data_IF_217179209319
#
_entry.id   IF_217179209319
#
_cell.length_a   1.000
_cell.length_b   1.000
_cell.length_c   1.000
_cell.angle_alpha   90.00
_cell.angle_beta   90.00
_cell.angle_gamma   90.00
#
_symmetry.space_group_name_H-M   'P 1'
#
loop_
_entity.id
_entity.type
_entity.pdbx_description
1 polymer ?
#
# COMPACT_ATOMS: atom_id res chain seq x y z
N UNK A 1 14.49 11.92 13.43
CA UNK A 1 14.64 13.54 13.13
C UNK A 1 14.68 13.70 11.95
N UNK A 2 13.92 14.55 11.01
CA UNK A 2 13.41 14.23 9.60
C UNK A 2 14.67 15.12 8.76
N UNK A 3 15.52 13.66 8.04
CA UNK A 3 16.29 14.46 7.26
C UNK A 3 15.59 14.14 5.61
N UNK A 4 14.66 15.53 6.03
CA UNK A 4 14.11 15.41 4.33
C UNK A 4 15.67 16.07 3.49
N UNK A 5 15.35 15.10 2.11
CA UNK A 5 16.38 15.74 1.15
C UNK A 5 16.99 17.17 1.18
N UNK A 6 17.86 16.94 0.12
CA UNK A 6 18.32 18.43 -0.21
C UNK A 6 17.53 19.77 -0.76
N UNK A 7 15.92 19.54 -0.95
CA UNK A 7 14.83 20.29 -1.19
C UNK A 7 14.10 21.04 0.36
N UNK A 8 14.12 20.54 1.33
CA UNK A 8 14.26 20.71 2.88
C UNK A 8 15.64 21.58 3.17
N UNK A 9 16.13 21.26 3.14
CA UNK A 9 17.52 21.75 3.45
C UNK A 9 17.32 23.42 2.72
N UNK A 10 17.34 23.39 1.67
CA UNK A 10 17.48 24.54 0.61
C UNK A 10 15.90 25.29 1.46
N UNK A 11 15.10 24.97 1.23
CA UNK A 11 13.70 25.40 2.44
C UNK A 11 13.81 26.02 3.51
N UNK A 12 14.90 25.26 4.39
CA UNK A 12 15.08 25.82 5.70
C UNK A 12 16.43 26.81 5.84
N UNK A 13 17.32 27.14 4.68
CA UNK A 13 18.10 28.21 4.24
C UNK A 13 17.21 29.25 3.91
N UNK A 14 16.45 29.43 2.86
CA UNK A 14 15.44 30.28 2.81
C UNK A 14 14.40 30.92 3.66
N UNK A 15 13.83 29.65 4.59
CA UNK A 15 12.74 30.66 5.54
C UNK A 15 13.75 31.04 6.96
N UNK A 16 14.92 30.24 7.46
CA UNK A 16 16.00 31.10 8.41
C UNK A 16 16.39 32.19 7.84
N UNK A 17 17.15 32.29 6.45
CA UNK A 17 18.07 33.01 6.41
C UNK A 17 17.72 34.04 6.01
N UNK A 18 16.71 33.96 4.85
CA UNK A 18 15.89 35.06 3.88
C UNK A 18 14.75 36.02 4.65
N UNK A 19 13.91 35.14 5.40
CA UNK A 19 13.12 35.43 6.21
C UNK A 19 13.08 35.70 7.74
N UNK A 20 13.92 35.35 8.50
CA UNK A 20 14.03 35.24 9.69
C UNK A 20 12.92 35.08 10.76
N UNK A 21 12.69 34.03 10.11
CA UNK A 21 11.52 33.11 10.88
C UNK A 21 12.23 32.24 12.23
N UNK A 22 11.70 32.15 13.17
CA UNK A 22 11.94 32.08 14.17
C UNK A 22 12.11 29.45 13.81
N UNK A 23 12.78 29.56 14.34
CA UNK A 23 13.16 27.86 13.91
C UNK A 23 12.14 26.70 13.99
N UNK A 24 11.36 26.88 15.16
CA UNK A 24 9.92 26.43 15.24
C UNK A 24 8.77 26.46 14.12
N UNK A 25 8.93 28.25 13.90
CA UNK A 25 7.92 28.45 12.28
C UNK A 25 8.33 27.55 11.52
N UNK A 26 9.83 27.91 10.94
CA UNK A 26 10.08 27.11 9.96
C UNK A 26 9.82 25.52 10.10
N UNK A 27 9.64 24.62 10.61
CA UNK A 27 9.72 23.63 11.25
C UNK A 27 7.78 23.08 10.50
N UNK A 28 7.40 23.77 11.54
CA UNK A 28 5.73 23.89 10.94
C UNK A 28 5.39 24.28 9.46
N UNK A 29 6.45 25.01 8.91
CA UNK A 29 5.53 25.37 7.69
C UNK A 29 6.24 23.95 6.79
N UNK A 30 7.60 23.56 7.02
CA UNK A 30 8.38 22.48 6.28
C UNK A 30 7.24 21.43 6.52
N UNK A 31 6.40 21.18 7.82
CA UNK A 31 5.87 19.69 8.12
C UNK A 31 4.31 19.83 7.48
N UNK A 32 3.96 20.94 7.03
CA UNK A 32 2.59 21.62 6.12
C UNK A 32 3.15 21.09 4.76
N UNK A 33 3.79 21.71 4.20
CA UNK A 33 4.63 21.45 2.95
C UNK A 33 4.72 20.02 2.58
N UNK A 34 5.85 18.85 3.75
CA UNK A 34 5.53 18.21 2.78
C UNK A 34 4.37 17.46 3.48
N UNK A 35 3.44 17.44 3.97
CA UNK A 35 2.30 16.90 4.56
C UNK A 35 1.39 17.16 3.17
N UNK A 36 1.17 18.04 2.43
CA UNK A 36 0.46 18.16 1.52
C UNK A 36 1.00 18.08 0.21
N UNK A 37 2.35 17.93 0.02
CA UNK A 37 2.87 17.35 -1.07
C UNK A 37 2.59 15.64 -1.36
N UNK A 38 2.59 14.53 0.42
CA UNK A 38 2.36 13.81 0.36
C UNK A 38 0.78 13.49 0.16
N UNK A 39 -0.10 14.29 0.05
CA UNK A 39 -1.61 14.52 -0.28
C UNK A 39 -1.99 14.25 -1.77
N UNK A 40 -0.54 15.31 -2.23
CA UNK A 40 -0.73 15.31 -3.85
C UNK A 40 -0.25 14.36 -4.28
N UNK A 41 0.67 13.76 -3.77
CA UNK A 41 0.93 12.70 -4.46
C UNK A 41 0.26 10.78 -4.49
N UNK A 42 -0.42 11.40 -2.81
CA UNK A 42 -1.64 10.53 -2.81
C UNK A 42 -2.49 10.17 -4.08
N UNK A 43 -2.69 11.72 -3.72
CA UNK A 43 -4.26 11.87 -5.16
C UNK A 43 -3.75 11.26 -5.98
N UNK A 44 -2.99 11.98 -6.77
CA UNK A 44 -2.15 11.57 -8.38
C UNK A 44 -1.56 10.13 -8.43
N UNK A 45 -1.57 9.28 -7.37
CA UNK A 45 -1.46 7.70 -7.88
C UNK A 45 -2.56 7.25 -7.99
N UNK A 46 -4.09 7.70 -6.97
CA UNK A 46 -5.02 7.21 -6.90
C UNK A 46 -5.93 6.95 -7.99
N UNK A 47 -5.39 8.99 -8.85
CA UNK A 47 -6.25 8.54 -9.79
C UNK A 47 -5.85 8.00 -11.02
N UNK A 48 -4.40 7.88 -11.25
CA UNK A 48 -4.14 6.93 -12.45
C UNK A 48 -4.41 5.34 -12.02
N UNK A 49 -3.87 4.58 -10.64
CA UNK A 49 -4.54 3.54 -10.59
C UNK A 49 -6.03 3.32 -10.72
N UNK A 50 -6.94 4.07 -10.63
CA UNK A 50 -8.53 4.23 -11.13
C UNK A 50 -8.85 3.92 -12.48
N UNK A 51 -8.20 4.87 -13.09
CA UNK A 51 -7.88 5.25 -14.59
C UNK A 51 -7.30 3.31 -14.97
N UNK A 52 -6.40 2.92 -14.94
CA UNK A 52 -5.63 1.86 -15.01
C UNK A 52 -6.44 0.34 -14.81
N UNK A 53 -7.11 0.46 -13.77
CA UNK A 53 -8.04 -0.58 -13.55
C UNK A 53 -9.45 -0.51 -14.43
N UNK A 54 -9.57 0.52 -14.43
CA UNK A 54 -11.43 0.71 -15.64
C UNK A 54 -10.42 -0.12 -16.83
N UNK A 55 -9.49 0.28 -17.54
CA UNK A 55 -8.74 0.25 -18.53
C UNK A 55 -8.49 -1.75 -18.84
N UNK A 56 -7.88 -2.01 -17.85
CA UNK A 56 -7.78 -3.25 -17.69
C UNK A 56 -9.06 -3.93 -17.37
N UNK A 57 -9.98 -3.99 -16.69
CA UNK A 57 -11.21 -4.79 -15.95
C UNK A 57 -11.60 -4.25 -17.96
N UNK A 58 -11.96 -3.31 -18.31
CA UNK A 58 -12.27 -3.36 -19.85
C UNK A 58 -11.76 -4.60 -21.15
N UNK A 59 -10.49 -4.71 -20.83
CA UNK A 59 -9.55 -5.52 -21.95
C UNK A 59 -9.62 -7.09 -21.81
N UNK A 60 -10.08 -7.25 -20.20
CA UNK A 60 -10.89 -8.45 -20.10
C UNK A 60 -11.60 -8.93 -20.01
N UNK A 61 -13.08 -7.85 -20.17
CA UNK A 61 -14.21 -8.20 -20.55
C UNK A 61 -14.37 -8.23 -21.74
N UNK A 62 -13.18 -7.68 -22.84
CA UNK A 62 -13.10 -7.77 -23.98
C UNK A 62 -13.56 -6.07 -25.01
N UNK A 63 -14.35 -5.18 -23.98
CA UNK A 63 -14.85 -4.14 -24.18
C UNK A 63 -13.82 -2.86 -23.91
N UNK A 64 -14.20 -1.88 -24.75
CA UNK A 64 -13.59 -0.88 -24.65
C UNK A 64 -13.94 -0.18 -23.35
N UNK A 65 -12.78 0.47 -22.60
CA UNK A 65 -13.14 1.28 -21.16
C UNK A 65 -13.37 2.64 -21.64
N UNK A 66 -12.97 3.58 -20.79
CA UNK A 66 -13.90 4.92 -20.67
C UNK A 66 -12.52 5.52 -21.59
N UNK A 67 -13.62 6.35 -23.20
CA UNK A 67 -12.73 6.42 -23.97
C UNK A 67 -13.39 8.17 -24.37
N UNK A 68 -14.56 8.85 -23.85
CA UNK A 68 -15.35 10.31 -24.32
C UNK A 68 -14.68 11.22 -23.49
N UNK A 69 -14.44 11.49 -22.32
CA UNK A 69 -13.80 12.11 -21.21
C UNK A 69 -12.75 12.40 -21.36
N UNK A 70 -11.80 13.64 -22.51
CA UNK A 70 -10.52 13.83 -22.90
C UNK A 70 -9.85 12.85 -23.33
N UNK A 71 -8.97 12.76 -23.84
CA UNK A 71 -8.10 11.81 -24.68
C UNK A 71 -8.07 10.87 -24.26
N UNK A 72 -8.39 9.44 -24.84
CA UNK A 72 -8.33 8.46 -24.45
C UNK A 72 -8.85 8.24 -23.07
N UNK A 73 -10.10 9.30 -22.48
CA UNK A 73 -10.58 8.75 -21.13
C UNK A 73 -10.21 9.25 -20.03
N UNK A 74 -9.04 10.09 -20.27
CA UNK A 74 -8.30 10.22 -19.21
C UNK A 74 -8.72 11.52 -17.98
N UNK A 75 -9.78 12.35 -18.13
CA UNK A 75 -10.18 12.87 -17.10
C UNK A 75 -11.85 12.80 -16.93
N UNK A 76 -11.71 11.03 -17.06
CA UNK A 76 -12.74 10.47 -16.40
C UNK A 76 -12.75 10.31 -15.13
N UNK A 77 -11.86 9.98 -14.83
CA UNK A 77 -11.81 10.27 -12.99
C UNK A 77 -11.63 11.69 -12.49
N UNK A 78 -11.06 12.50 -12.98
CA UNK A 78 -11.35 14.09 -11.97
C UNK A 78 -13.25 14.11 -12.46
N UNK A 79 -13.66 13.93 -13.56
CA UNK A 79 -15.38 14.26 -13.25
C UNK A 79 -15.63 13.10 -12.00
N UNK A 80 -15.30 11.83 -12.00
CA UNK A 80 -15.73 11.16 -11.23
C UNK A 80 -15.62 12.04 -9.83
N UNK A 81 -14.67 11.95 -9.21
CA UNK A 81 -14.17 13.33 -8.32
C UNK A 81 -15.01 14.53 -8.09
N UNK A 82 -15.05 15.32 -9.25
CA UNK A 82 -15.99 16.38 -8.77
C UNK A 82 -17.55 15.85 -8.60
N UNK A 83 -17.64 14.54 -9.17
CA UNK A 83 -19.35 14.30 -8.58
C UNK A 83 -18.97 14.07 -7.47
N UNK A 84 -18.30 13.34 -6.60
CA UNK A 84 -18.27 13.05 -5.63
C UNK A 84 -17.94 14.13 -4.61
N UNK A 85 -17.47 15.23 -4.56
CA UNK A 85 -17.04 16.81 -3.93
C UNK A 85 -18.44 17.21 -4.20
N UNK A 86 -19.47 17.30 -5.30
CA UNK A 86 -20.70 18.23 -5.31
C UNK A 86 -22.17 17.18 -4.69
N UNK A 87 -21.94 15.74 -4.63
CA UNK A 87 -22.80 15.19 -3.97
C UNK A 87 -22.69 15.33 -2.08
N UNK A 88 -24.26 15.60 -2.01
CA UNK A 88 -24.36 15.71 -0.49
C UNK A 88 -24.04 14.38 0.44
N UNK A 89 -23.52 15.56 1.79
CA UNK A 89 -22.45 13.93 2.72
C UNK A 89 -24.45 14.00 3.45
N UNK A 90 -24.88 12.59 3.07
CA UNK A 90 -26.06 12.44 4.17
C UNK A 90 -25.98 11.20 5.32
N UNK A 91 -26.23 11.57 6.40
CA UNK A 91 -26.07 11.05 8.15
C UNK A 91 -27.50 10.29 8.21
N UNK A 92 -27.56 9.18 8.39
CA UNK A 92 -28.49 8.42 8.77
C UNK A 92 -28.55 8.47 10.20
N UNK A 93 -30.42 8.74 10.59
CA UNK A 93 -30.78 9.71 11.58
C UNK A 93 -30.30 8.90 13.09
N UNK A 94 -30.70 7.33 12.53
CA UNK A 94 -30.55 6.17 13.92
C UNK A 94 -28.70 5.73 13.94
N UNK A 95 -27.66 6.72 12.93
CA UNK A 95 -26.21 6.09 12.94
C UNK A 95 -25.91 7.22 14.34
N UNK A 96 -24.17 6.61 15.16
CA UNK A 96 -24.02 7.50 15.44
C UNK A 96 -22.61 8.18 14.89
N UNK A 97 -23.36 9.64 14.49
CA UNK A 97 -22.74 10.79 14.41
C UNK A 97 -21.31 10.99 14.58
N UNK A 98 -20.57 10.53 15.61
CA UNK A 98 -18.87 10.86 15.67
C UNK A 98 -18.48 9.45 15.19
N UNK A 99 -18.95 8.47 15.41
CA UNK A 99 -17.88 6.92 14.72
C UNK A 99 -18.45 7.27 13.31
N UNK A 100 -19.50 7.37 12.68
CA UNK A 100 -19.94 7.70 11.11
C UNK A 100 -18.48 8.50 10.38
N UNK A 101 -18.60 10.13 11.15
CA UNK A 101 -17.56 11.00 10.58
C UNK A 101 -16.35 10.75 10.65
N UNK A 102 -15.69 10.13 11.87
CA UNK A 102 -14.45 9.21 12.26
C UNK A 102 -13.83 8.61 11.65
N UNK A 103 -14.80 7.41 10.89
CA UNK A 103 -14.28 6.21 10.49
C UNK A 103 -13.49 6.29 9.49
N UNK A 104 -13.95 6.78 7.88
CA UNK A 104 -13.44 7.61 6.80
C UNK A 104 -11.83 8.24 6.83
N UNK A 105 -12.07 8.98 8.36
CA UNK A 105 -10.83 9.77 8.67
C UNK A 105 -9.69 8.41 9.02
N UNK A 106 -10.27 7.79 9.59
CA UNK A 106 -9.31 6.30 10.09
C UNK A 106 -8.25 5.68 9.26
N UNK A 107 -9.54 5.58 8.19
CA UNK A 107 -8.88 4.88 7.25
C UNK A 107 -7.91 5.28 6.34
N UNK A 108 -8.01 6.57 6.13
CA UNK A 108 -7.09 7.64 5.20
C UNK A 108 -5.97 7.55 6.45
N UNK A 109 -5.95 7.99 7.22
CA UNK A 109 -4.50 8.25 8.29
C UNK A 109 -4.18 7.09 8.28
N UNK A 110 -4.42 5.77 7.75
CA UNK A 110 -3.70 4.27 8.07
C UNK A 110 -3.14 4.58 6.94
N UNK A 111 -3.64 4.85 5.72
CA UNK A 111 -3.78 4.50 4.33
C UNK A 111 -2.22 5.70 3.87
N UNK A 112 -2.69 6.90 4.68
CA UNK A 112 -1.53 8.01 3.86
C UNK A 112 -0.01 7.75 4.91
N UNK A 113 -0.41 7.21 6.36
CA UNK A 113 0.45 6.75 7.08
C UNK A 113 1.77 6.29 6.37
N UNK A 114 0.88 4.62 6.21
CA UNK A 114 1.57 3.84 5.22
C UNK A 114 2.63 4.22 3.99
N UNK A 115 2.10 4.81 3.24
CA UNK A 115 2.21 5.39 1.87
C UNK A 115 3.74 6.54 2.24
N UNK A 116 3.83 6.96 3.60
CA UNK A 116 5.00 8.07 3.75
C UNK A 116 5.90 6.96 4.21
N UNK A 117 5.90 6.09 4.21
CA UNK A 117 7.53 4.99 4.84
C UNK A 117 7.45 4.50 3.54
N UNK A 118 7.04 4.53 2.36
CA UNK A 118 7.62 4.06 0.86
C UNK A 118 9.06 4.97 0.54
N UNK A 119 10.12 4.44 0.17
CA UNK A 119 10.93 4.80 -0.13
C UNK A 119 11.13 5.01 -1.63
N UNK A 120 11.17 6.61 -2.10
CA UNK A 120 10.71 6.26 -3.60
C UNK A 120 12.08 6.39 -4.39
N UNK A 121 13.06 7.06 -3.40
CA UNK A 121 14.48 7.44 -4.34
C UNK A 121 15.26 7.12 -3.47
N UNK A 122 16.68 7.24 -3.17
CA UNK A 122 17.94 7.40 -2.59
C UNK A 122 17.98 8.85 -2.08
N UNK A 123 17.45 8.88 -0.35
CA UNK A 123 17.84 10.39 -0.36
C UNK A 123 16.00 10.80 -0.33
N UNK A 124 15.20 10.24 -0.66
CA UNK A 124 13.92 10.64 -1.14
C UNK A 124 12.81 9.84 -0.11
N UNK A 125 12.92 9.52 0.85
CA UNK A 125 12.42 9.01 2.34
C UNK A 125 11.60 10.01 2.95
N UNK A 126 10.21 10.38 3.04
CA UNK A 126 9.38 10.44 3.58
C UNK A 126 9.97 10.60 5.00
N UNK A 127 9.66 9.49 5.71
CA UNK A 127 9.99 8.89 7.10
C UNK A 127 10.50 7.19 6.74
N UNK A 128 11.83 7.84 7.24
CA UNK A 128 13.03 6.98 7.35
C UNK A 128 13.31 6.60 8.94
N UNK A 129 12.40 5.77 9.72
CA UNK A 129 13.03 5.33 10.92
C UNK A 129 13.86 4.20 11.03
N UNK A 130 14.52 3.81 11.93
CA UNK A 130 15.40 2.58 12.22
C UNK A 130 14.65 1.24 12.18
N UNK A 131 13.14 1.51 12.96
CA UNK A 131 11.93 0.64 12.91
C UNK A 131 11.03 0.60 11.73
N UNK A 132 11.47 1.66 11.07
CA UNK A 132 10.14 1.50 9.76
C UNK A 132 9.57 0.93 9.11
N UNK A 133 9.70 -0.67 9.07
CA UNK A 133 8.93 -1.90 9.11
C UNK A 133 7.88 -2.17 9.89
N UNK A 134 8.35 -1.81 11.10
CA UNK A 134 7.22 -2.06 12.45
C UNK A 134 6.26 -0.90 12.63
N UNK A 135 6.36 0.31 12.42
CA UNK A 135 5.80 1.53 12.19
C UNK A 135 4.58 1.39 11.23
N UNK A 136 5.32 1.17 10.02
CA UNK A 136 4.89 1.18 8.93
C UNK A 136 3.09 -0.16 9.15
N UNK A 137 3.50 -1.44 9.12
CA UNK A 137 2.69 -2.66 10.14
C UNK A 137 1.32 -2.03 10.87
N UNK A 138 2.18 -1.27 12.04
CA UNK A 138 1.20 -0.52 12.94
C UNK A 138 0.29 0.20 12.80
N UNK A 139 0.93 1.14 11.89
CA UNK A 139 -0.33 2.40 10.88
C UNK A 139 -1.38 2.09 9.89
N UNK A 140 -0.94 0.73 9.23
CA UNK A 140 -1.75 0.14 8.14
C UNK A 140 -2.91 -0.56 9.11
N UNK A 141 -2.69 -1.09 10.35
CA UNK A 141 -3.96 -1.87 10.76
C UNK A 141 -4.74 -0.19 11.75
N UNK A 142 -4.46 0.67 12.05
CA UNK A 142 -5.29 1.56 11.81
C UNK A 142 -6.60 1.89 11.16
N UNK A 143 -6.36 1.62 9.68
CA UNK A 143 -7.13 1.88 8.35
C UNK A 143 -8.43 0.59 9.06
N UNK A 144 -7.74 -0.84 9.33
CA UNK A 144 -8.52 -1.96 10.33
C UNK A 144 -9.81 -1.37 11.07
N UNK A 145 -9.31 -1.15 11.97
CA UNK A 145 -10.10 -0.20 13.23
C UNK A 145 -11.14 1.12 12.38
N UNK A 146 -10.80 1.55 11.29
CA UNK A 146 -11.56 2.74 10.45
C UNK A 146 -12.72 1.60 10.26
N UNK A 147 -12.49 0.62 9.16
CA UNK A 147 -13.58 0.26 8.56
C UNK A 147 -14.34 -1.10 9.65
N UNK A 148 -13.68 -1.51 10.32
CA UNK A 148 -14.91 -1.82 11.60
C UNK A 148 -15.87 -0.85 12.54
N UNK A 149 -15.52 0.28 12.25
CA UNK A 149 -16.10 1.52 13.01
C UNK A 149 -16.95 2.05 12.02
N UNK A 150 -17.07 2.05 11.04
CA UNK A 150 -17.41 2.48 9.68
C UNK A 150 -18.93 1.48 9.73
N UNK A 151 -18.90 0.09 10.24
CA UNK A 151 -20.20 -0.73 10.08
C UNK A 151 -20.67 -0.59 11.35
N UNK A 152 -19.63 -0.35 12.60
CA UNK A 152 -20.61 0.08 13.37
C UNK A 152 -21.15 0.96 13.72
N UNK A 153 -20.68 2.48 13.42
CA UNK A 153 -21.34 3.85 13.33
C UNK A 153 -22.89 4.14 12.58
N UNK A 154 -22.82 3.09 11.54
CA UNK A 154 -23.32 3.01 10.65
C UNK A 154 -25.24 2.83 11.09
N UNK A 155 -25.18 1.84 11.86
CA UNK A 155 -26.33 1.09 12.78
C UNK A 155 -26.95 0.41 11.58
N UNK A 156 -26.10 -0.21 10.54
CA UNK A 156 -27.11 -1.06 9.62
C UNK A 156 -26.55 -2.63 9.61
N UNK A 157 -27.51 -3.81 10.07
CA UNK A 157 -27.59 -4.84 10.16
C UNK A 157 -26.29 -5.45 9.45
N UNK A 158 -26.14 -5.14 8.01
CA UNK A 158 -25.58 -5.59 6.72
C UNK A 158 -24.24 -4.84 6.81
N UNK A 159 -24.43 -3.68 7.39
CA UNK A 159 -22.84 -2.90 7.24
C UNK A 159 -22.04 -3.55 8.14
N UNK A 160 -23.00 -3.66 9.59
CA UNK A 160 -22.14 -4.34 11.01
C UNK A 160 -21.78 -5.79 10.40
N UNK A 161 -22.51 -6.41 10.01
CA UNK A 161 -21.74 -7.76 9.51
C UNK A 161 -20.77 -7.90 8.55
N UNK A 162 -20.76 -6.98 7.59
CA UNK A 162 -19.73 -7.01 6.56
C UNK A 162 -18.43 -6.34 7.44
N UNK A 163 -18.54 -5.43 8.03
CA UNK A 163 -17.05 -4.86 8.79
C UNK A 163 -16.65 -5.89 9.87
N UNK A 164 -17.32 -6.68 10.06
CA UNK A 164 -16.95 -7.63 11.30
C UNK A 164 -16.31 -8.63 10.67
N UNK A 165 -17.16 -9.16 8.95
CA UNK A 165 -16.11 -9.87 8.24
C UNK A 165 -14.73 -9.57 7.84
N UNK A 166 -14.67 -8.02 7.42
CA UNK A 166 -13.79 -7.30 6.53
C UNK A 166 -12.30 -7.59 7.92
N UNK A 167 -13.05 -7.02 8.86
CA UNK A 167 -11.89 -6.83 9.76
C UNK A 167 -11.22 -8.54 10.24
N UNK A 168 -12.11 -9.49 10.74
CA UNK A 168 -11.21 -11.00 10.95
C UNK A 168 -10.78 -10.92 9.97
N UNK A 169 -10.67 -10.77 8.69
CA UNK A 169 -9.77 -11.21 7.16
C UNK A 169 -9.06 -10.18 7.30
N UNK A 170 -8.78 -9.14 7.96
CA UNK A 170 -7.70 -8.24 7.85
C UNK A 170 -6.70 -9.04 8.45
N UNK A 171 -7.14 -8.73 9.90
CA UNK A 171 -6.37 -9.09 10.77
C UNK A 171 -5.67 -10.53 11.01
N UNK A 172 -6.90 -11.33 10.03
CA UNK A 172 -5.68 -12.70 10.59
C UNK A 172 -4.68 -12.78 9.32
N UNK A 173 -4.20 -12.00 7.80
CA UNK A 173 -3.92 -12.15 7.25
C UNK A 173 -2.63 -10.64 7.19
N UNK A 174 -2.54 -10.24 8.15
CA UNK A 174 -1.62 -8.92 8.60
C UNK A 174 -0.67 -10.12 9.39
N UNK A 175 -1.04 -11.17 10.07
CA UNK A 175 0.06 -11.99 10.87
C UNK A 175 0.68 -12.41 9.97
N UNK A 176 0.39 -13.02 8.69
CA UNK A 176 1.12 -13.68 8.01
C UNK A 176 1.85 -12.48 6.51
N UNK A 177 1.27 -11.47 6.79
CA UNK A 177 2.00 -10.25 6.08
C UNK A 177 3.42 -10.35 7.15
N UNK A 178 3.37 -9.68 8.42
CA UNK A 178 4.01 -9.40 9.46
C UNK A 178 5.33 -10.44 9.51
N UNK A 179 5.07 -12.06 9.33
CA UNK A 179 5.82 -13.04 9.18
C UNK A 179 6.89 -13.22 8.01
N UNK A 180 6.37 -12.66 6.79
CA UNK A 180 7.30 -12.47 5.96
C UNK A 180 7.90 -11.33 5.51
N UNK A 181 7.58 -9.88 6.39
CA UNK A 181 8.23 -9.00 6.19
C UNK A 181 9.56 -9.38 7.46
N UNK A 182 9.70 -9.68 8.66
CA UNK A 182 10.43 -10.27 9.70
C UNK A 182 11.50 -11.34 8.68
N UNK A 183 11.00 -11.90 7.77
CA UNK A 183 12.06 -13.31 7.08
C UNK A 183 13.00 -12.04 6.07
N UNK A 184 12.15 -11.16 5.85
CA UNK A 184 13.39 -10.13 4.99
C UNK A 184 14.38 -9.62 5.98
N UNK A 185 13.71 -8.86 6.96
CA UNK A 185 14.59 -8.25 7.99
C UNK A 185 15.42 -8.97 8.53
N UNK A 186 15.30 -10.39 8.45
CA UNK A 186 16.14 -11.14 9.38
C UNK A 186 17.11 -11.82 8.21
N UNK A 187 17.16 -11.56 6.77
CA UNK A 187 18.39 -11.35 5.64
C UNK A 187 18.99 -10.71 6.00
N UNK A 188 18.09 -9.07 5.93
CA UNK A 188 19.28 -7.76 5.56
C UNK A 188 19.88 -7.64 7.20
N UNK A 189 19.07 -7.76 8.29
CA UNK A 189 19.44 -7.06 9.16
C UNK A 189 18.93 -6.00 10.18
N UNK A 190 18.44 -5.69 9.28
CA UNK A 190 17.80 -4.00 9.63
C UNK A 190 16.08 -4.00 9.20
N UNK A 191 15.68 -3.08 10.13
CA UNK A 191 14.14 -2.43 9.82
C UNK A 191 13.74 -1.63 9.04
N UNK A 192 14.79 -0.89 8.89
CA UNK A 192 14.69 0.49 8.40
C UNK A 192 14.65 0.61 6.70
N UNK A 193 13.27 1.18 5.85
CA UNK A 193 13.32 0.55 4.60
C UNK A 193 14.27 0.98 4.20
N UNK A 194 14.91 2.27 3.55
CA UNK A 194 15.63 2.65 3.04
C UNK A 194 17.23 1.66 3.09
N UNK A 195 17.34 1.31 4.24
CA UNK A 195 18.38 -0.03 4.49
C UNK A 195 18.39 -1.79 3.80
N UNK A 196 16.86 -1.67 4.08
CA UNK A 196 16.48 -2.49 2.91
C UNK A 196 16.84 -2.75 1.50
N UNK A 197 16.51 -1.80 1.33
CA UNK A 197 16.79 -1.70 -0.51
C UNK A 197 18.61 -1.18 -0.75
N UNK A 198 18.81 -0.83 0.25
CA UNK A 198 20.58 -0.41 0.24
C UNK A 198 21.43 -1.99 0.44
N UNK A 199 20.55 -2.46 0.90
CA UNK A 199 21.29 -3.85 1.13
C UNK A 199 21.03 -4.88 0.11
N UNK A 200 20.22 -4.45 -0.73
CA UNK A 200 19.70 -5.12 -2.35
C UNK A 200 20.77 -4.57 -3.52
N UNK A 201 21.27 -3.70 -2.83
CA UNK A 201 22.28 -3.08 -4.40
C UNK A 201 23.73 -3.80 -4.46
N UNK A 202 23.28 -4.41 -6.19
CA UNK A 202 24.55 -5.30 -6.83
C UNK A 202 23.61 -6.04 -7.68
N UNK A 203 24.45 -6.89 -8.18
CA UNK A 203 24.46 -7.51 -9.32
C UNK A 203 23.58 -8.79 -9.05
N UNK A 204 22.28 -9.31 -8.81
CA UNK A 204 21.55 -10.57 -8.43
C UNK A 204 21.24 -10.83 -6.87
N UNK A 205 21.52 -9.06 -6.46
CA UNK A 205 21.30 -9.06 -4.60
C UNK A 205 20.01 -8.92 -4.51
N UNK A 206 18.90 -8.95 -4.94
CA UNK A 206 17.62 -8.82 -5.01
C UNK A 206 17.04 -9.92 -3.65
N UNK A 207 16.58 -9.49 -2.70
CA UNK A 207 15.77 -10.25 -1.70
C UNK A 207 15.66 -11.82 -2.01
N UNK A 208 14.72 -11.78 -3.40
CA UNK A 208 13.89 -12.50 -3.65
C UNK A 208 14.85 -13.74 -4.23
N UNK A 209 16.38 -13.39 -4.49
CA UNK A 209 17.52 -14.13 -5.22
C UNK A 209 18.21 -14.64 -4.23
N UNK A 210 18.43 -13.22 -3.33
CA UNK A 210 19.55 -13.66 -1.97
C UNK A 210 19.24 -14.98 -0.62
N UNK A 211 18.09 -15.06 -0.84
CA UNK A 211 17.19 -15.51 0.50
C UNK A 211 17.31 -17.55 -0.92
N UNK A 212 17.04 -17.19 -1.64
CA UNK A 212 16.88 -18.61 -2.08
C UNK A 212 15.42 -18.64 -2.04
N UNK A 213 14.98 -20.10 -2.16
CA UNK A 213 13.60 -20.95 -2.55
C UNK A 213 13.18 -20.11 -0.79
N UNK A 214 13.28 -19.81 0.08
CA UNK A 214 13.01 -19.57 1.22
C UNK A 214 11.83 -17.76 1.09
N UNK A 215 12.79 -16.98 -0.07
CA UNK A 215 12.63 -15.85 0.08
C UNK A 215 11.21 -15.89 -0.87
N UNK A 216 11.70 -16.62 -2.34
CA UNK A 216 10.65 -17.12 -3.23
C UNK A 216 9.20 -16.93 -2.64
N UNK A 217 9.55 -17.88 -1.68
CA UNK A 217 7.89 -18.30 -1.01
C UNK A 217 7.47 -17.46 0.18
N UNK A 218 8.32 -16.44 0.62
CA UNK A 218 7.99 -15.37 1.60
C UNK A 218 7.36 -14.23 0.54
N UNK A 219 8.02 -14.03 -0.65
CA UNK A 219 7.02 -13.37 -1.69
C UNK A 219 6.00 -13.37 -1.96
N UNK A 220 5.53 -14.99 -2.48
CA UNK A 220 4.32 -15.06 -2.93
C UNK A 220 3.45 -15.31 -1.82
N UNK A 221 3.69 -15.60 -0.46
CA UNK A 221 2.84 -15.32 0.38
C UNK A 221 2.31 -14.28 1.01
N UNK A 222 3.95 -13.39 0.79
CA UNK A 222 3.46 -11.72 1.01
C UNK A 222 2.05 -11.49 -0.19
N UNK A 223 2.48 -11.53 -1.24
CA UNK A 223 1.32 -11.00 -2.39
C UNK A 223 0.07 -11.17 -1.99
N UNK A 224 -0.10 -12.69 -1.55
CA UNK A 224 -1.62 -13.30 -1.69
C UNK A 224 -1.97 -12.70 -0.02
N UNK A 225 -1.61 -12.21 0.94
CA UNK A 225 -2.05 -12.23 1.87
C UNK A 225 -2.18 -10.05 1.89
N UNK A 226 -1.32 -10.12 1.28
CA UNK A 226 -1.15 -8.33 0.78
C UNK A 226 -2.77 -7.95 0.40
N UNK A 227 -2.92 -8.88 -0.99
CA UNK A 227 -4.22 -8.91 -1.68
C UNK A 227 -5.34 -8.91 -0.41
N UNK A 228 -5.31 -9.49 -0.11
CA UNK A 228 -6.41 -9.54 1.23
C UNK A 228 -6.68 -8.35 2.22
N UNK A 229 -5.81 -8.01 2.57
CA UNK A 229 -5.36 -6.91 3.42
C UNK A 229 -5.96 -6.21 2.91
N UNK A 230 -5.67 -5.92 1.59
CA UNK A 230 -6.42 -5.09 0.19
C UNK A 230 -7.11 -4.67 0.43
N UNK A 231 -8.38 -5.81 0.90
CA UNK A 231 -9.72 -6.35 0.86
C UNK A 231 -10.23 -6.59 -1.11
N UNK A 232 -9.31 -6.83 -1.93
CA UNK A 232 -9.19 -7.01 -3.19
C UNK A 232 -9.68 -8.46 -3.76
N UNK A 233 -10.67 -8.54 -4.34
CA UNK A 233 -11.09 -10.27 -5.04
C UNK A 233 -9.63 -10.94 -5.73
N UNK A 234 -9.79 -12.08 -4.87
CA UNK A 234 -11.24 -12.57 -4.81
C UNK A 234 -11.40 -12.69 -3.61
N UNK A 235 -10.60 -12.05 -2.57
CA UNK A 235 -10.72 -11.92 -0.85
C UNK A 235 -11.48 -10.22 -0.60
N UNK A 236 -12.77 -9.77 -1.52
CA UNK A 236 -13.51 -9.00 -1.37
C UNK A 236 -14.76 -9.24 -0.35
N UNK A 237 -14.60 -9.40 0.71
CA UNK A 237 -15.66 -9.69 1.94
C UNK A 237 -16.34 -8.86 2.60
N UNK A 238 -15.36 -7.24 2.62
CA UNK A 238 -15.44 -6.36 3.27
C UNK A 238 -16.75 -5.68 2.26
N UNK A 239 -16.86 -5.48 0.54
CA UNK A 239 -17.92 -4.77 -0.08
C UNK A 239 -18.73 -6.10 -0.83
N UNK A 240 -18.87 -6.96 -0.35
CA UNK A 240 -19.79 -8.54 -0.88
C UNK A 240 -20.96 -8.04 -1.20
N UNK A 241 -20.86 -7.08 -2.61
CA UNK A 241 -22.23 -7.05 -3.16
C UNK A 241 -23.44 -7.19 -3.43
N UNK A 242 -23.15 -9.26 -3.67
CA UNK A 242 -23.33 -10.23 -3.55
C UNK A 242 -24.46 -10.38 -2.30
N UNK A 243 -23.46 -10.47 -1.71
CA UNK A 243 -24.18 -11.05 0.07
C UNK A 243 -24.62 -9.78 0.57
N UNK A 244 -24.21 -8.64 0.77
CA UNK A 244 -24.41 -7.73 1.91
C UNK A 244 -24.52 -6.36 1.34
N UNK A 245 -25.20 -6.01 -0.27
CA UNK A 245 -25.36 -4.65 -0.71
C UNK A 245 -24.01 -3.88 -1.27
N UNK A 246 -23.35 -3.11 -0.23
CA UNK A 246 -22.64 -2.22 -0.41
C UNK A 246 -21.53 -2.70 0.87
N UNK A 247 -21.69 -3.84 1.39
CA UNK A 247 -20.87 -3.91 2.64
C UNK A 247 -20.58 -2.49 3.92
N UNK A 248 -19.62 -2.53 4.18
CA UNK A 248 -19.11 -1.04 5.62
C UNK A 248 -19.80 -0.24 4.68
N UNK A 249 -19.53 0.33 3.62
CA UNK A 249 -20.37 1.93 2.70
C UNK A 249 -21.31 2.32 2.39
N UNK A 250 -22.09 1.03 2.68
CA UNK A 250 -23.54 1.07 2.54
C UNK A 250 -24.28 2.39 2.68
N UNK A 251 -24.16 2.81 3.98
CA UNK A 251 -24.72 4.35 4.21
C UNK A 251 -24.23 5.03 3.84
N UNK A 252 -22.72 5.44 3.11
CA UNK A 252 -21.97 6.86 2.86
C UNK A 252 -22.25 7.11 2.13
N UNK A 253 -22.17 8.11 1.62
CA UNK A 253 -22.57 9.31 0.94
C UNK A 253 -21.49 10.18 0.16
N UNK A 254 -21.50 10.23 -1.17
CA UNK A 254 -20.73 11.94 -1.36
C UNK A 254 -18.76 11.27 -1.08
N UNK A 255 -18.21 12.54 -0.30
CA UNK A 255 -16.63 12.10 0.07
C UNK A 255 -16.59 11.52 0.81
N UNK A 256 -17.71 10.94 1.84
CA UNK A 256 -17.55 10.03 2.99
C UNK A 256 -17.37 8.54 2.14
N UNK A 257 -17.95 8.15 1.06
CA UNK A 257 -18.07 7.12 0.39
C UNK A 257 -16.42 7.03 -0.53
N UNK A 258 -16.28 8.50 -1.01
CA UNK A 258 -14.85 8.83 -1.79
C UNK A 258 -13.65 8.23 -1.03
N UNK A 259 -13.48 8.57 0.16
CA UNK A 259 -12.64 8.35 1.28
C UNK A 259 -12.15 6.91 1.46
N UNK A 260 -13.51 5.48 1.46
CA UNK A 260 -12.87 4.50 1.79
C UNK A 260 -12.70 4.17 0.07
N UNK A 261 -12.97 4.19 -0.93
CA UNK A 261 -12.79 3.97 -2.41
C UNK A 261 -11.14 4.09 -2.93
N UNK A 262 -11.01 5.65 -2.26
CA UNK A 262 -9.54 6.43 -2.52
C UNK A 262 -8.52 5.50 -1.54
N UNK A 263 -8.57 4.84 0.04
CA UNK A 263 -7.65 4.05 0.53
C UNK A 263 -7.45 2.74 0.01
N UNK A 264 -8.79 2.08 -0.58
CA UNK A 264 -8.87 0.61 -0.69
C UNK A 264 -7.95 0.89 -2.03
N UNK A 265 -8.03 1.34 -2.95
CA UNK A 265 -6.81 1.93 -4.05
C UNK A 265 -5.58 1.85 -3.47
N UNK A 266 -5.47 3.37 -3.14
CA UNK A 266 -3.76 3.10 -2.31
C UNK A 266 -3.32 2.08 -1.52
N UNK A 267 -4.47 1.27 -0.49
CA UNK A 267 -3.66 -0.03 -0.02
C UNK A 267 -3.02 -0.75 -1.09
N UNK A 268 -3.74 -1.27 -2.14
CA UNK A 268 -3.37 -1.80 -3.22
C UNK A 268 -1.69 -1.44 -3.19
N UNK A 269 -1.85 -0.08 -3.52
CA UNK A 269 -0.05 0.60 -4.41
C UNK A 269 0.79 0.02 -3.07
N UNK A 270 0.15 0.45 -1.83
CA UNK A 270 0.98 0.26 -0.89
C UNK A 270 1.69 -1.29 -0.62
N UNK A 271 1.14 -1.73 -0.74
CA UNK A 271 1.06 -3.65 -0.68
C UNK A 271 2.16 -3.80 -1.73
N UNK A 272 1.67 -3.26 -3.11
CA UNK A 272 3.10 -3.41 -3.92
C UNK A 272 3.94 -2.96 -4.06
N UNK A 273 4.01 -1.35 -3.43
CA UNK A 273 5.42 -0.66 -3.01
C UNK A 273 6.01 -1.35 -2.25
N UNK A 274 5.66 -1.93 -0.85
CA UNK A 274 5.99 -2.99 0.06
C UNK A 274 6.61 -3.90 -0.64
N UNK A 275 6.25 -4.67 -1.42
CA UNK A 275 7.02 -5.96 -2.05
C UNK A 275 8.09 -5.36 -3.26
N UNK A 276 7.95 -4.69 -3.39
CA UNK A 276 8.84 -3.90 -4.90
C UNK A 276 10.33 -3.41 -4.02
N UNK A 277 9.60 -2.78 -2.78
CA UNK A 277 10.71 -2.55 -1.81
C UNK A 277 11.53 -3.82 -1.29
N UNK A 278 10.83 -4.38 -0.62
CA UNK A 278 11.55 -5.74 0.40
C UNK A 278 12.24 -6.75 -0.72
N UNK A 279 11.18 -7.11 -1.44
CA UNK A 279 12.00 -8.29 -2.15
C UNK A 279 12.77 -8.47 -3.81
N UNK A 280 11.89 -6.68 -4.38
CA UNK A 280 12.65 -6.49 -5.81
C UNK A 280 13.76 -5.26 -5.85
N UNK A 281 14.52 -4.84 -4.31
CA UNK A 281 15.28 -3.88 -4.33
C UNK A 281 14.73 -2.53 -4.51
N UNK A 282 13.61 -1.89 -4.63
CA UNK A 282 13.11 -0.39 -4.54
C UNK A 282 13.24 0.32 -5.41
N UNK A 283 14.03 1.17 -5.29
CA UNK A 283 14.43 2.11 -6.30
C UNK A 283 15.79 1.91 -7.25
N UNK A 284 16.51 0.41 -6.41
CA UNK A 284 17.87 0.24 -6.98
C UNK A 284 17.47 -0.55 -8.44
N UNK A 285 18.40 0.05 -9.43
CA UNK A 285 18.68 -0.15 -11.04
C UNK A 285 18.31 -2.01 -11.15
N UNK A 286 18.14 -2.87 -12.18
CA UNK A 286 18.08 -4.33 -11.97
C UNK A 286 19.95 -4.38 -12.95
N UNK A 287 20.70 -4.68 -12.15
CA UNK A 287 21.84 -4.78 -12.10
C UNK A 287 22.47 -6.45 -13.04
N UNK A 288 22.69 -6.69 -13.71
CA UNK A 288 22.68 -8.47 -13.96
C UNK A 288 24.39 -8.50 -14.25
N UNK A 289 25.71 -7.42 -13.92
CA UNK A 289 27.16 -7.95 -13.91
C UNK A 289 27.67 -7.39 -14.94
N UNK A 290 27.06 -6.97 -15.97
CA UNK A 290 27.54 -6.34 -17.10
C UNK A 290 27.67 -5.39 -17.48
N UNK A 291 29.22 -5.07 -17.25
CA UNK A 291 29.08 -3.53 -17.12
C UNK A 291 28.39 -2.11 -18.09
N UNK A 292 28.69 -2.48 -19.45
CA UNK A 292 27.60 -1.80 -20.70
C UNK A 292 26.41 -1.41 -20.40
N UNK A 293 25.58 -3.25 -19.80
CA UNK A 293 23.97 -2.96 -19.27
C UNK A 293 24.10 -2.05 -18.09
N UNK A 294 24.98 -2.29 -17.61
CA UNK A 294 24.78 -1.54 -16.05
C UNK A 294 25.09 -0.15 -15.43
N UNK A 295 25.97 0.19 -16.63
CA UNK A 295 25.77 1.51 -17.02
C UNK A 295 24.74 2.65 -17.58
N UNK A 296 24.37 1.72 -18.48
CA UNK A 296 22.81 2.20 -19.09
C UNK A 296 21.87 1.85 -17.93
N UNK A 297 21.13 0.76 -17.32
CA UNK A 297 20.10 0.97 -16.48
C UNK A 297 20.50 1.60 -15.13
N UNK A 298 21.84 2.06 -14.91
CA UNK A 298 22.01 2.93 -13.85
C UNK A 298 22.00 4.74 -14.03
N UNK A 299 21.54 5.27 -15.36
CA UNK A 299 21.51 6.37 -15.84
C UNK A 299 19.99 6.72 -15.54
N UNK A 300 19.35 5.67 -15.30
CA UNK A 300 17.64 5.76 -15.14
C UNK A 300 17.41 6.25 -13.66
N UNK A 301 16.63 7.51 -13.74
CA UNK A 301 16.65 8.05 -12.19
C UNK A 301 16.02 6.64 -11.32
N UNK A 302 16.33 6.01 -10.00
CA UNK A 302 15.65 5.44 -9.19
C UNK A 302 13.90 5.20 -8.63
N UNK A 303 13.47 6.71 -8.71
CA UNK A 303 11.98 6.89 -8.55
C UNK A 303 11.20 6.17 -9.90
N UNK A 304 11.82 6.25 -10.96
CA UNK A 304 11.46 5.17 -12.35
C UNK A 304 10.89 3.89 -12.22
N UNK A 305 12.49 3.57 -11.47
CA UNK A 305 12.02 1.86 -11.36
C UNK A 305 11.59 1.20 -9.72
N UNK A 306 11.42 2.11 -8.96
CA UNK A 306 10.49 1.97 -8.15
C UNK A 306 9.07 2.12 -8.20
N UNK A 307 8.54 3.04 -9.34
CA UNK A 307 7.21 3.06 -9.78
C UNK A 307 6.88 1.81 -10.56
N UNK A 308 8.40 1.39 -11.85
CA UNK A 308 8.10 0.49 -12.88
C UNK A 308 7.73 -0.99 -12.04
N UNK A 309 8.07 -1.28 -11.38
CA UNK A 309 8.15 -2.20 -10.36
C UNK A 309 7.00 -2.04 -9.41
N UNK A 310 6.24 -1.57 -8.72
CA UNK A 310 5.44 -1.56 -7.75
C UNK A 310 3.98 -1.20 -9.14
N UNK A 311 3.86 -0.42 -9.96
CA UNK A 311 2.99 -0.83 -11.19
C UNK A 311 3.05 -1.96 -11.78
N UNK A 312 3.76 -2.78 -11.76
CA UNK A 312 3.97 -4.15 -12.49
C UNK A 312 3.37 -5.18 -11.42
N UNK A 313 3.46 -4.99 -10.13
CA UNK A 313 2.65 -5.75 -9.41
C UNK A 313 1.70 -5.62 -8.96
N UNK A 314 0.89 -4.12 -8.88
CA UNK A 314 -0.76 -3.32 -9.31
C UNK A 314 -1.03 -3.87 -10.15
N UNK A 315 -0.78 -4.37 -11.62
CA UNK A 315 -0.98 -5.03 -12.48
C UNK A 315 -1.06 -6.12 -12.44
N UNK A 316 -0.19 -7.58 -11.75
CA UNK A 316 -0.54 -8.35 -11.67
C UNK A 316 -1.56 -8.61 -10.93
N UNK A 317 -1.76 -8.16 -9.23
CA UNK A 317 -2.98 -7.66 -8.58
C UNK A 317 -4.22 -7.58 -9.21
N UNK A 318 -4.23 -6.85 -9.97
CA UNK A 318 -5.64 -6.72 -10.58
C UNK A 318 -5.74 -7.28 -12.12
N UNK A 319 -4.90 -8.05 -12.51
CA UNK A 319 -5.40 -9.41 -13.16
C UNK A 319 -5.77 -10.52 -12.06
N UNK A 320 -5.34 -10.75 -11.27
CA UNK A 320 -5.65 -11.82 -9.93
C UNK A 320 -7.22 -11.08 -10.11
N UNK A 321 -7.64 -10.10 -9.48
CA UNK A 321 -8.54 -9.55 -9.42
C UNK A 321 -10.10 -10.15 -10.07
N UNK A 322 -9.59 -10.15 -11.51
CA UNK A 322 -10.43 -10.25 -12.61
C UNK A 322 -10.42 -11.57 -13.04
N UNK A 323 -9.38 -12.27 -12.82
CA UNK A 323 -9.50 -14.04 -13.21
C UNK A 323 -10.69 -14.35 -12.23
N UNK A 324 -9.92 -14.64 -11.15
CA UNK A 324 -10.08 -15.88 -9.77
C UNK A 324 -11.65 -15.50 -9.23
N UNK A 325 -12.32 -16.46 -9.07
CA UNK A 325 -13.90 -16.09 -8.51
C UNK A 325 -13.56 -15.81 -6.92
N UNK A 326 -14.76 -15.04 -6.47
CA UNK A 326 -14.81 -14.70 -4.66
C UNK A 326 -14.84 -15.74 -4.31
N UNK A 327 -14.24 -16.28 -2.96
CA UNK A 327 -13.98 -17.00 -2.09
C UNK A 327 -15.03 -16.78 -0.95
N UNK A 328 -15.35 -17.58 -0.11
CA UNK A 328 -16.32 -17.67 1.19
C UNK A 328 -15.27 -17.32 2.63
N UNK A 329 -16.02 -16.76 2.97
CA UNK A 329 -15.51 -16.58 4.29
C UNK A 329 -14.87 -17.40 4.83
N UNK A 330 -15.74 -19.04 4.91
CA UNK A 330 -14.93 -20.17 5.90
C UNK A 330 -13.37 -20.52 4.46
N UNK A 331 -13.86 -20.41 3.65
CA UNK A 331 -12.04 -20.68 2.69
C UNK A 331 -11.26 -19.55 2.90
N UNK A 332 -11.18 -18.08 2.98
CA UNK A 332 -10.19 -17.49 3.40
C UNK A 332 -9.85 -17.64 4.87
N UNK A 333 -10.97 -17.77 5.74
CA UNK A 333 -9.89 -18.04 6.87
C UNK A 333 -9.10 -19.26 7.26
N UNK A 334 -9.53 -20.29 6.11
CA UNK A 334 -8.85 -21.74 6.11
C UNK A 334 -7.63 -21.91 5.44
N UNK A 335 -7.26 -20.59 4.30
CA UNK A 335 -6.38 -20.39 3.49
C UNK A 335 -5.30 -19.73 4.34
N UNK A 336 -5.78 -18.89 5.54
CA UNK A 336 -4.92 -18.34 6.21
C UNK A 336 -4.47 -19.29 6.86
N UNK A 337 -5.17 -19.88 8.14
CA UNK A 337 -4.93 -20.36 9.60
C UNK A 337 -4.31 -21.34 8.84
N UNK A 338 -4.56 -22.74 8.23
CA UNK A 338 -4.46 -23.85 7.94
C UNK A 338 -3.33 -23.79 6.72
N UNK A 339 -3.39 -22.59 6.36
CA UNK A 339 -2.29 -23.00 4.74
C UNK A 339 -0.91 -21.76 5.43
N UNK A 340 -1.56 -20.93 5.24
CA UNK A 340 -0.45 -19.55 4.89
C UNK A 340 0.05 -19.28 6.18
N UNK A 341 -0.02 -19.04 7.49
CA UNK A 341 0.35 -18.81 8.23
C UNK A 341 1.53 -20.05 8.83
N UNK A 342 0.93 -21.59 8.74
CA UNK A 342 1.99 -22.33 9.10
C UNK A 342 3.29 -21.96 8.16
N UNK A 343 2.62 -22.19 6.79
CA UNK A 343 4.16 -22.07 5.91
C UNK A 343 4.50 -20.81 5.93
N UNK A 344 4.52 -20.01 6.27
CA UNK A 344 5.09 -18.56 6.86
C UNK A 344 6.23 -18.48 8.05
N UNK A 345 5.36 -18.89 9.21
CA UNK A 345 5.88 -19.44 10.25
C UNK A 345 6.90 -20.34 10.05
N UNK A 346 6.92 -21.60 9.73
CA UNK A 346 7.65 -22.79 8.68
C UNK A 346 8.87 -22.13 8.01
N UNK A 347 8.37 -20.95 7.09
CA UNK A 347 9.71 -20.47 6.49
C UNK A 347 11.10 -19.57 7.08
N UNK A 348 10.01 -18.84 8.45
CA UNK A 348 10.57 -17.91 8.70
C UNK A 348 11.59 -18.69 9.72
N UNK A 349 11.57 -19.84 10.11
CA UNK A 349 12.60 -20.68 11.06
C UNK A 349 13.50 -21.33 9.79
N UNK A 350 13.18 -22.08 8.59
CA UNK A 350 14.37 -22.23 7.50
C UNK A 350 15.17 -21.02 6.80
N UNK A 351 14.73 -19.55 7.17
CA UNK A 351 15.61 -18.31 6.75
C UNK A 351 16.01 -18.49 7.88
N UNK A 352 16.12 -18.27 9.21
CA UNK A 352 16.72 -17.90 10.07
C UNK A 352 17.84 -19.25 10.22
N UNK A 353 17.96 -20.29 9.90
CA UNK A 353 19.00 -21.52 9.43
C UNK A 353 19.48 -21.15 8.77
N UNK A 354 19.31 -20.44 7.33
CA UNK A 354 19.65 -20.03 6.16
C UNK A 354 21.24 -18.57 6.63
N UNK A 355 20.18 -18.21 7.27
CA UNK A 355 20.80 -16.81 7.40
C UNK A 355 22.07 -17.52 8.45
N UNK A 356 21.83 -18.00 9.82
CA UNK A 356 22.99 -18.75 10.33
C UNK A 356 23.64 -19.31 10.21
N UNK A 357 23.60 -20.43 9.07
CA UNK A 357 24.75 -20.91 8.22
C UNK A 357 25.50 -20.31 7.49
N UNK A 358 25.13 -19.04 7.00
CA UNK A 358 25.88 -18.29 5.72
C UNK A 358 25.31 -18.53 4.18
N UNK A 359 24.15 -19.33 4.64
CA UNK A 359 23.98 -20.03 3.10
C UNK A 359 22.99 -19.00 2.28
N UNK A 360 23.02 -17.95 2.22
CA UNK A 360 22.57 -16.82 1.11
C UNK A 360 24.03 -15.89 0.40
N UNK A 361 23.48 -15.17 -0.83
CA UNK A 361 24.28 -15.15 -1.64
C UNK A 361 24.59 -13.59 -0.76
N UNK A 362 26.13 -13.24 -0.84
CA UNK A 362 26.60 -11.97 -0.29
C UNK A 362 26.88 -11.24 -0.85
#
# INVERSE_FOLDING_TARGET
MFDFSIVTQWFDQLLQLTLGCPEWLAILIECVLVGAGILVGYALIAIVLIFMERKVCAYFQCRLGPMRVGYWGLLQVFADVLKMLIKEIFIVDKADKVLYLVAPLLVIIGSVGAFSFLPWNNGATVLDFNVGVFLLTAISSIGVVGIFLAGWGSNNKYSVLSAMRGAVQMISYEMSLCLCLITAVILTGTMQMSGIVEAQTGPWKWLIFQGHIPAIIAFFVFLIAGNAEANRGPFDMAEAESELTAGHHTEYSGMGFGFFYLAEFLNLFIIAGIAATVFLGGWAPVNIGIAAFDQVMNYIPGIVWFLGKAFFLVWILMWIKWTFPRLRIDQILKLEWKYLMPLALLNLVIMTVVVALGLYIK
#
